data_IF_987562632559
#
_entry.id   IF_987562632559
#
_cell.length_a   1.000
_cell.length_b   1.000
_cell.length_c   1.000
_cell.angle_alpha   90.00
_cell.angle_beta   90.00
_cell.angle_gamma   90.00
#
_symmetry.space_group_name_H-M   'P 1'
#
loop_
_entity.id
_entity.type
_entity.pdbx_description
1 polymer ?
#
# COMPACT_ATOMS: atom_id res chain seq x y z
N UNK A 1 -14.49 -7.79 -40.20
CA UNK A 1 -14.39 -6.97 -38.98
C UNK A 1 -15.58 -7.18 -37.60
N UNK A 2 -16.87 -7.09 -37.71
CA UNK A 2 -17.90 -7.53 -37.03
C UNK A 2 -17.83 -8.96 -36.34
N UNK A 3 -18.00 -9.95 -37.22
CA UNK A 3 -17.60 -11.13 -36.03
C UNK A 3 -16.49 -11.86 -36.30
N UNK A 4 -14.99 -10.85 -36.33
CA UNK A 4 -14.01 -11.37 -34.99
C UNK A 4 -14.14 -11.03 -33.79
N UNK A 5 -15.22 -9.75 -33.46
CA UNK A 5 -15.42 -9.48 -32.30
C UNK A 5 -16.80 -10.35 -31.55
N UNK A 6 -17.26 -11.08 -32.53
CA UNK A 6 -18.17 -11.69 -32.12
C UNK A 6 -17.95 -12.84 -31.64
N UNK A 7 -17.03 -13.59 -32.22
CA UNK A 7 -16.31 -15.18 -31.51
C UNK A 7 -15.64 -15.17 -30.68
N UNK A 8 -15.26 -14.40 -29.84
CA UNK A 8 -14.59 -13.87 -28.30
C UNK A 8 -16.01 -14.01 -27.75
N UNK A 9 -17.18 -14.17 -27.39
CA UNK A 9 -17.91 -13.99 -26.92
C UNK A 9 -18.18 -15.91 -25.94
N UNK A 10 -17.80 -16.55 -25.66
CA UNK A 10 -18.01 -17.71 -24.87
C UNK A 10 -17.42 -17.27 -23.97
N UNK A 11 -18.39 -17.10 -22.57
CA UNK A 11 -18.46 -17.37 -21.65
C UNK A 11 -17.45 -18.15 -21.29
N UNK A 12 -16.16 -18.02 -20.54
CA UNK A 12 -15.83 -19.26 -19.95
C UNK A 12 -16.25 -19.59 -18.32
N UNK A 13 -17.55 -20.15 -18.77
CA UNK A 13 -18.13 -20.98 -16.95
C UNK A 13 -17.00 -21.98 -16.63
N UNK A 14 -15.99 -22.06 -17.23
CA UNK A 14 -14.89 -23.35 -16.64
C UNK A 14 -13.82 -22.58 -16.35
N UNK A 15 -12.79 -22.52 -15.38
CA UNK A 15 -11.74 -21.48 -14.51
C UNK A 15 -10.69 -21.86 -15.59
N UNK A 16 -10.12 -20.91 -15.41
CA UNK A 16 -8.69 -20.57 -16.16
C UNK A 16 -7.75 -21.47 -16.02
N UNK A 17 -7.33 -22.38 -16.63
CA UNK A 17 -6.34 -23.57 -16.19
C UNK A 17 -5.18 -23.03 -17.21
N UNK A 18 -3.38 -23.60 -16.69
CA UNK A 18 -2.41 -23.84 -17.69
C UNK A 18 -2.12 -22.28 -18.34
N UNK A 19 -1.71 -22.32 -19.95
CA UNK A 19 -1.21 -20.91 -19.91
C UNK A 19 -1.85 -19.48 -20.16
N UNK A 20 -3.17 -19.92 -20.02
CA UNK A 20 -4.03 -18.60 -20.18
C UNK A 20 -4.49 -18.24 -18.80
N UNK A 21 -4.46 -19.01 -18.15
CA UNK A 21 -4.03 -18.04 -16.43
C UNK A 21 -3.07 -17.68 -16.19
N UNK A 22 -2.11 -18.25 -16.61
CA UNK A 22 -0.69 -18.00 -16.53
C UNK A 22 -0.69 -16.22 -16.93
N UNK A 23 -0.90 -16.00 -18.39
CA UNK A 23 -1.01 -14.84 -18.52
C UNK A 23 -1.94 -13.65 -18.01
N UNK A 24 -3.48 -13.89 -17.79
CA UNK A 24 -4.17 -13.35 -17.40
C UNK A 24 -3.30 -12.66 -15.55
N UNK A 25 -2.83 -13.48 -14.68
CA UNK A 25 -2.15 -13.56 -13.68
C UNK A 25 -0.95 -12.56 -13.99
N UNK A 26 0.01 -12.76 -15.03
CA UNK A 26 1.24 -11.81 -14.92
C UNK A 26 0.23 -10.57 -15.66
N UNK A 27 -0.43 -10.47 -16.34
CA UNK A 27 -1.11 -9.01 -16.96
C UNK A 27 -1.35 -8.28 -15.23
N UNK A 28 -2.02 -8.19 -14.59
CA UNK A 28 -2.55 -7.87 -12.97
C UNK A 28 -1.31 -7.65 -12.26
N UNK A 29 0.06 -8.83 -12.43
CA UNK A 29 0.75 -8.70 -11.15
C UNK A 29 1.99 -7.71 -12.26
N UNK A 30 1.93 -7.62 -13.36
CA UNK A 30 2.65 -6.35 -14.19
C UNK A 30 1.95 -5.25 -13.56
N UNK A 31 0.94 -5.11 -13.66
CA UNK A 31 0.44 -3.32 -13.56
C UNK A 31 0.67 -3.19 -11.88
N UNK A 32 0.18 -4.38 -11.09
CA UNK A 32 0.29 -4.33 -9.89
C UNK A 32 2.33 -3.80 -9.60
N UNK A 33 3.48 -4.22 -9.80
CA UNK A 33 4.92 -4.07 -10.00
C UNK A 33 4.43 -2.96 -9.98
N UNK A 34 3.99 -2.41 -11.42
CA UNK A 34 4.31 -0.49 -11.66
C UNK A 34 3.36 0.29 -10.63
N UNK A 35 2.68 -0.14 -10.03
CA UNK A 35 1.81 0.67 -8.70
C UNK A 35 3.23 0.94 -7.34
N UNK A 36 3.99 -0.11 -7.27
CA UNK A 36 4.85 -0.43 -6.36
C UNK A 36 5.91 0.43 -6.75
N UNK A 37 6.47 0.40 -7.97
CA UNK A 37 7.40 1.22 -8.15
C UNK A 37 7.30 2.50 -8.24
N UNK A 38 5.97 3.21 -8.92
CA UNK A 38 5.57 4.63 -8.69
C UNK A 38 5.44 4.74 -7.29
N UNK A 39 4.92 4.28 -6.69
CA UNK A 39 4.96 4.21 -4.94
C UNK A 39 6.36 4.66 -4.00
N UNK A 40 7.23 3.97 -4.85
CA UNK A 40 8.65 3.60 -4.11
C UNK A 40 9.77 4.12 -4.10
N UNK A 41 9.17 4.97 -6.01
CA UNK A 41 10.47 5.42 -5.95
C UNK A 41 11.47 7.28 -5.86
N UNK A 42 10.09 7.69 -4.86
CA UNK A 42 10.84 8.98 -4.50
C UNK A 42 11.96 8.83 -3.18
N UNK A 43 11.46 7.48 -2.63
CA UNK A 43 12.91 7.13 -1.63
C UNK A 43 14.15 7.48 -2.38
N UNK A 44 14.24 7.07 -3.50
CA UNK A 44 15.54 7.13 -3.80
C UNK A 44 15.85 8.53 -4.91
N UNK A 45 14.72 9.16 -5.28
CA UNK A 45 14.79 10.53 -6.10
C UNK A 45 15.10 11.54 -5.17
N UNK A 46 14.67 11.24 -4.05
CA UNK A 46 14.71 12.82 -2.78
C UNK A 46 15.89 13.88 -3.18
N UNK A 47 17.05 13.14 -3.34
CA UNK A 47 17.79 14.40 -3.46
C UNK A 47 17.89 15.21 -4.39
N UNK A 48 17.42 14.57 -5.56
CA UNK A 48 17.54 15.00 -6.64
C UNK A 48 16.25 16.04 -7.05
N UNK A 49 15.14 15.51 -5.99
CA UNK A 49 13.82 16.66 -6.36
C UNK A 49 14.09 17.64 -5.40
N UNK A 50 15.10 17.60 -4.32
CA UNK A 50 15.16 18.88 -3.27
C UNK A 50 15.88 19.53 -3.94
N UNK A 51 17.37 19.15 -4.56
CA UNK A 51 18.40 19.90 -5.31
C UNK A 51 17.78 20.81 -6.36
N UNK A 52 17.12 20.25 -7.85
CA UNK A 52 16.46 20.75 -8.98
C UNK A 52 14.97 21.33 -8.82
N UNK A 53 14.38 21.49 -7.82
CA UNK A 53 13.21 22.01 -7.32
C UNK A 53 13.36 22.93 -6.44
N UNK A 54 14.65 23.04 -5.09
CA UNK A 54 14.45 23.93 -4.28
C UNK A 54 13.33 23.51 -3.53
N UNK A 55 12.90 22.08 -2.88
CA UNK A 55 11.60 22.24 -1.99
C UNK A 55 12.41 21.66 -0.60
N UNK A 56 11.47 22.59 0.07
CA UNK A 56 11.58 21.88 1.43
C UNK A 56 11.08 20.71 2.14
N UNK A 57 11.31 20.12 3.13
CA UNK A 57 11.18 18.49 3.92
C UNK A 57 9.97 18.54 3.73
N UNK A 58 9.32 19.46 4.33
CA UNK A 58 7.15 19.56 4.44
C UNK A 58 7.04 19.16 3.31
N UNK A 59 7.59 20.19 2.12
CA UNK A 59 7.52 20.57 0.69
C UNK A 59 7.43 19.13 -0.06
N UNK A 60 8.20 17.86 0.51
CA UNK A 60 9.06 17.19 -0.49
C UNK A 60 7.59 15.71 0.11
N UNK A 61 8.08 15.61 1.70
CA UNK A 61 7.01 14.65 2.50
C UNK A 61 4.90 15.52 1.78
N UNK A 62 4.76 16.35 1.55
CA UNK A 62 3.61 16.65 0.79
C UNK A 62 3.06 16.18 -0.69
N UNK A 63 4.67 16.93 -1.09
CA UNK A 63 4.71 15.74 -2.58
C UNK A 63 4.03 14.69 -2.98
N UNK A 64 5.06 13.86 -1.64
CA UNK A 64 5.31 12.49 -1.87
C UNK A 64 3.89 11.62 -1.28
N UNK A 65 3.00 12.43 -0.15
CA UNK A 65 1.85 12.40 0.22
C UNK A 65 0.51 12.30 -0.85
N UNK A 66 0.86 13.39 -1.18
CA UNK A 66 -0.41 13.69 -2.90
C UNK A 66 -0.81 12.35 -3.63
N UNK A 67 0.67 11.34 -3.76
CA UNK A 67 -0.12 10.08 -4.38
C UNK A 67 -0.82 9.30 -3.48
N UNK A 68 -0.53 8.96 -2.08
CA UNK A 68 -1.44 8.28 -1.06
C UNK A 68 -2.72 8.93 -1.07
N UNK A 69 -2.91 10.25 -0.85
CA UNK A 69 -4.39 10.92 -1.29
C UNK A 69 -4.71 10.71 -2.00
N UNK A 70 -4.14 10.68 -3.48
CA UNK A 70 -4.76 10.31 -4.90
C UNK A 70 -5.65 9.02 -4.85
N UNK A 71 -5.01 8.16 -4.48
CA UNK A 71 -5.15 6.83 -4.14
C UNK A 71 -5.90 6.33 -2.85
N UNK A 72 -5.98 6.81 -2.01
CA UNK A 72 -6.36 7.02 -0.90
C UNK A 72 -8.47 7.13 -1.49
N UNK A 73 -8.29 7.91 -1.70
CA UNK A 73 -9.70 8.86 -2.77
C UNK A 73 -10.37 8.00 -3.58
N UNK A 74 -9.70 7.34 -3.94
CA UNK A 74 -9.93 6.41 -5.14
C UNK A 74 -10.11 4.89 -5.24
N UNK A 75 -10.16 4.56 -3.50
CA UNK A 75 -10.71 3.13 -2.77
C UNK A 75 -11.90 3.07 -3.21
N UNK A 76 -12.97 4.50 -2.36
CA UNK A 76 -14.44 4.11 -2.96
C UNK A 76 -14.96 3.67 -4.55
N UNK A 77 -14.46 4.79 -5.22
CA UNK A 77 -14.70 4.77 -6.24
C UNK A 77 -14.65 3.66 -7.07
N UNK A 78 -13.45 3.37 -6.64
CA UNK A 78 -12.99 1.88 -7.55
C UNK A 78 -13.45 0.80 -7.67
N UNK A 79 -13.81 0.31 -6.23
CA UNK A 79 -15.36 -0.85 -5.82
C UNK A 79 -16.07 -0.64 -6.67
N UNK A 80 -16.88 0.72 -6.53
CA UNK A 80 -18.07 1.09 -7.80
C UNK A 80 -17.86 0.39 -9.10
N UNK A 81 -16.36 1.21 -9.88
CA UNK A 81 -16.14 0.50 -11.31
C UNK A 81 -16.10 -0.30 -11.11
N UNK A 82 -15.51 -1.36 -10.22
CA UNK A 82 -15.28 -2.97 -10.41
C UNK A 82 -16.68 -4.00 -10.52
N UNK A 83 -17.51 -3.54 -9.60
CA UNK A 83 -18.74 -3.95 -9.63
C UNK A 83 -19.97 -3.77 -10.62
N UNK A 84 -19.82 -1.71 -11.50
CA UNK A 84 -20.65 -1.94 -12.27
C UNK A 84 -19.99 -2.67 -13.34
N UNK A 85 -18.47 -2.46 -14.17
CA UNK A 85 -17.42 -2.26 -15.55
C UNK A 85 -16.86 -3.55 -15.85
N UNK A 86 -16.71 -4.73 -14.43
CA UNK A 86 -15.58 -5.61 -14.19
C UNK A 86 -14.20 -4.87 -14.07
N UNK A 87 -13.17 -6.14 -13.79
CA UNK A 87 -11.84 -5.92 -13.57
C UNK A 87 -10.89 -5.27 -14.36
N UNK A 88 -11.32 -5.85 -16.16
CA UNK A 88 -10.23 -5.26 -17.04
C UNK A 88 -10.57 -3.73 -16.68
N UNK A 89 -11.83 -3.01 -17.76
CA UNK A 89 -12.18 -1.80 -17.59
C UNK A 89 -11.59 -1.05 -16.68
N UNK A 90 -12.20 -1.27 -15.36
CA UNK A 90 -11.91 -0.81 -14.59
C UNK A 90 -10.26 -0.56 -14.14
N UNK A 91 -9.13 -1.37 -14.39
CA UNK A 91 -7.98 -1.20 -14.53
C UNK A 91 -7.45 -0.22 -15.78
N UNK A 92 -7.56 -0.76 -16.81
CA UNK A 92 -7.48 0.02 -17.47
C UNK A 92 -7.82 1.40 -17.78
N UNK A 93 -9.13 1.57 -17.86
CA UNK A 93 -9.31 2.94 -17.26
C UNK A 93 -8.41 3.91 -16.62
N UNK A 94 -8.34 3.49 -14.93
CA UNK A 94 -7.78 4.32 -14.01
C UNK A 94 -5.89 4.31 -14.73
N UNK A 95 -5.22 3.33 -14.84
CA UNK A 95 -4.01 3.47 -15.63
C UNK A 95 -3.63 4.34 -16.57
N UNK A 96 -4.68 5.23 -17.04
CA UNK A 96 -5.14 6.03 -18.00
C UNK A 96 -4.37 7.42 -17.00
N UNK A 97 -5.00 7.56 -16.06
CA UNK A 97 -5.13 8.87 -15.48
C UNK A 97 -3.21 8.62 -14.60
N UNK A 98 -2.83 7.33 -14.46
CA UNK A 98 -1.44 7.41 -14.10
C UNK A 98 -0.68 7.74 -14.89
N UNK A 99 -0.67 7.28 -16.21
CA UNK A 99 -0.20 7.49 -17.39
C UNK A 99 0.00 9.07 -17.68
N UNK A 100 -1.18 9.76 -17.70
CA UNK A 100 -1.64 11.16 -17.73
C UNK A 100 -0.57 12.14 -16.77
N UNK A 101 -0.97 11.85 -15.28
CA UNK A 101 -0.42 11.88 -13.87
C UNK A 101 1.49 11.57 -14.30
N UNK A 102 1.99 10.75 -14.67
CA UNK A 102 3.24 10.62 -14.73
C UNK A 102 3.83 11.36 -16.35
N UNK A 103 3.39 11.81 -16.96
CA UNK A 103 3.60 12.73 -18.25
C UNK A 103 3.53 14.34 -17.30
N UNK A 104 2.40 14.57 -16.56
CA UNK A 104 2.24 15.41 -15.93
C UNK A 104 3.60 15.94 -14.92
N UNK A 105 3.99 15.33 -14.35
CA UNK A 105 4.94 15.12 -13.74
C UNK A 105 6.21 15.25 -14.30
N UNK A 106 6.36 14.76 -15.41
CA UNK A 106 7.10 14.45 -16.02
C UNK A 106 7.98 16.65 -16.93
N UNK A 107 6.56 16.58 -17.56
CA UNK A 107 7.10 18.16 -17.74
C UNK A 107 6.85 19.65 -17.19
N UNK A 108 6.45 18.69 -15.48
CA UNK A 108 5.99 20.20 -14.59
C UNK A 108 7.06 20.84 -14.10
N UNK A 109 6.72 22.26 -14.24
CA UNK A 109 7.92 23.44 -14.00
C UNK A 109 7.59 24.09 -12.35
N UNK A 110 6.51 23.51 -11.87
CA UNK A 110 5.71 24.51 -10.26
C UNK A 110 5.55 23.10 -9.54
N UNK A 111 5.74 23.10 -8.45
CA UNK A 111 5.09 22.80 -7.34
C UNK A 111 3.91 22.00 -7.96
N UNK A 112 2.44 22.83 -8.42
CA UNK A 112 1.13 22.51 -8.17
C UNK A 112 1.02 21.14 -9.47
N UNK A 113 1.44 21.61 -10.41
CA UNK A 113 1.36 20.76 -11.49
C UNK A 113 2.27 19.08 -10.74
N UNK A 114 3.37 19.00 -10.12
CA UNK A 114 4.06 18.11 -9.36
C UNK A 114 2.83 17.74 -8.75
N UNK A 115 2.72 17.83 -7.99
CA UNK A 115 1.48 17.86 -6.65
C UNK A 115 0.23 17.26 -7.35
N UNK A 116 -0.24 17.96 -8.18
CA UNK A 116 -1.46 17.47 -9.44
C UNK A 116 -0.94 15.76 -9.97
N UNK A 117 -0.04 16.02 -10.41
CA UNK A 117 0.87 14.72 -11.74
C UNK A 117 1.42 13.35 -10.60
N UNK A 118 1.68 13.80 -9.12
CA UNK A 118 1.49 12.95 -8.30
C UNK A 118 0.49 11.92 -7.79
N UNK A 119 -0.87 13.03 -7.53
CA UNK A 119 -2.05 12.79 -7.28
C UNK A 119 -2.70 11.91 -8.14
N UNK A 120 -2.67 12.27 -9.13
CA UNK A 120 -3.68 11.33 -10.24
C UNK A 120 -2.78 9.97 -10.95
N UNK A 121 -1.23 9.85 -10.81
CA UNK A 121 -0.65 8.98 -10.48
C UNK A 121 -1.40 8.01 -9.41
N UNK A 122 -1.38 8.28 -8.16
CA UNK A 122 -2.04 7.67 -6.91
C UNK A 122 -3.60 7.09 -7.72
N UNK A 123 -4.18 7.62 -7.86
CA UNK A 123 -5.45 7.78 -8.78
C UNK A 123 -5.79 6.25 -9.78
N UNK A 124 -4.29 6.87 -10.48
CA UNK A 124 -4.91 5.52 -11.49
C UNK A 124 -4.10 4.51 -11.18
N UNK A 125 -3.03 4.03 -10.12
CA UNK A 125 -2.45 2.66 -9.37
C UNK A 125 -3.53 2.03 -8.81
N UNK A 126 -4.41 3.01 -8.16
CA UNK A 126 -5.14 2.76 -6.68
C UNK A 126 -6.34 1.05 -7.27
N UNK A 127 -6.14 0.84 -8.00
CA UNK A 127 -6.91 -0.01 -9.04
C UNK A 127 -6.47 -1.50 -8.93
N UNK A 128 -5.05 -1.52 -9.51
CA UNK A 128 -4.46 -2.67 -9.72
C UNK A 128 -4.30 -3.91 -8.50
N UNK A 129 -4.43 -3.69 -7.79
CA UNK A 129 -4.56 -5.10 -6.37
C UNK A 129 -6.00 -5.00 -6.47
N UNK A 130 -6.96 -4.41 -6.83
CA UNK A 130 -8.50 -4.96 -6.14
C UNK A 130 -8.95 -5.28 -7.91
N UNK A 131 -8.53 -4.65 -8.72
CA UNK A 131 -8.71 -5.30 -9.78
C UNK A 131 -8.50 -6.47 -10.48
N UNK A 132 -6.86 -7.41 -9.75
CA UNK A 132 -6.23 -8.74 -9.69
C UNK A 132 -7.66 -9.37 -8.91
N UNK A 133 -8.11 -8.60 -7.45
CA UNK A 133 -8.61 -9.87 -6.61
C UNK A 133 -9.71 -10.17 -7.50
N UNK A 134 -10.40 -9.29 -7.95
CA UNK A 134 -11.71 -9.32 -8.45
C UNK A 134 -12.01 -10.00 -9.89
N UNK A 135 -10.58 -10.25 -10.27
CA UNK A 135 -10.52 -11.03 -11.24
C UNK A 135 -10.13 -12.05 -11.40
N UNK A 136 -9.50 -12.81 -10.58
CA UNK A 136 -9.26 -13.95 -9.74
C UNK A 136 -10.39 -14.10 -9.16
N UNK A 137 -11.32 -14.04 -8.36
CA UNK A 137 -12.41 -14.61 -8.33
C UNK A 137 -13.27 -14.57 -9.18
N UNK A 138 -13.13 -14.36 -10.32
CA UNK A 138 -14.37 -14.18 -11.49
C UNK A 138 -13.56 -15.84 -12.34
N UNK A 139 -12.41 -15.72 -12.46
CA UNK A 139 -11.62 -16.42 -13.35
C UNK A 139 -10.83 -17.94 -12.97
N UNK A 140 -10.63 -17.79 -11.68
CA UNK A 140 -10.14 -19.11 -10.81
C UNK A 140 -10.91 -19.80 -9.93
N UNK A 141 -10.11 -21.02 -9.82
CA UNK A 141 -11.01 -21.42 -8.66
C UNK A 141 -10.50 -20.68 -7.10
N UNK A 142 -11.56 -21.37 -6.59
CA UNK A 142 -11.26 -20.66 -4.97
C UNK A 142 -10.33 -21.38 -4.08
N UNK A 143 -10.05 -22.43 -4.24
CA UNK A 143 -8.56 -22.51 -3.65
C UNK A 143 -7.34 -22.08 -4.23
N UNK A 144 -7.11 -21.93 -5.60
CA UNK A 144 -6.07 -20.68 -5.67
C UNK A 144 -6.29 -19.42 -5.01
N UNK A 145 -6.93 -18.87 -4.82
CA UNK A 145 -7.58 -17.20 -4.22
C UNK A 145 -5.94 -17.17 -3.28
N UNK A 146 -5.62 -17.50 -2.05
CA UNK A 146 -4.54 -17.07 -0.99
C UNK A 146 -3.49 -17.25 -1.74
N UNK A 147 -2.90 -18.29 -2.88
CA UNK A 147 -1.66 -18.53 -3.54
C UNK A 147 -1.73 -17.00 -4.58
N UNK A 148 -2.40 -16.62 -5.52
CA UNK A 148 -3.18 -15.77 -6.15
C UNK A 148 -2.63 -14.21 -4.84
N UNK A 149 -3.27 -14.50 -4.71
CA UNK A 149 -2.72 -12.90 -3.69
C UNK A 149 -1.65 -13.00 -3.14
N UNK A 150 -0.98 -13.97 -2.06
CA UNK A 150 0.82 -13.97 -2.01
C UNK A 150 1.62 -13.86 -3.55
N UNK A 151 1.44 -14.18 -4.43
CA UNK A 151 1.80 -13.52 -5.57
C UNK A 151 1.82 -12.61 -5.87
N UNK A 152 0.91 -12.00 -5.50
CA UNK A 152 0.33 -10.61 -6.07
C UNK A 152 1.59 -9.54 -5.19
N UNK A 153 1.24 -10.24 -4.11
CA UNK A 153 1.93 -9.26 -2.98
C UNK A 153 3.68 -9.68 -3.25
N UNK A 154 4.36 -10.65 -4.04
CA UNK A 154 5.55 -10.73 -4.55
C UNK A 154 5.90 -9.87 -5.17
N UNK A 155 5.11 -9.96 -6.49
CA UNK A 155 5.15 -9.04 -7.54
C UNK A 155 5.43 -7.23 -7.39
N UNK A 156 4.60 -7.14 -6.57
CA UNK A 156 4.13 -5.75 -5.90
C UNK A 156 5.33 -5.42 -5.21
N UNK A 157 5.99 -5.99 -4.48
CA UNK A 157 7.05 -5.79 -3.63
C UNK A 157 8.44 -5.89 -4.51
N UNK A 158 8.74 -6.47 -5.71
CA UNK A 158 9.66 -6.52 -6.26
C UNK A 158 9.32 -5.67 -7.51
N UNK A 159 8.39 -4.59 -7.47
CA UNK A 159 8.30 -3.23 -8.24
C UNK A 159 9.02 -2.29 -7.62
N UNK A 160 8.94 -2.34 -5.52
CA UNK A 160 9.60 -1.33 -5.10
C UNK A 160 11.43 -1.73 -4.78
N UNK A 161 11.95 -3.24 -5.25
CA UNK A 161 13.12 -3.53 -5.36
C UNK A 161 13.67 -3.07 -6.76
N UNK A 162 12.52 -3.04 -7.77
CA UNK A 162 13.46 -2.06 -9.13
C UNK A 162 13.34 -0.44 -8.93
N UNK A 163 12.06 -0.06 -8.24
CA UNK A 163 12.89 1.30 -7.70
C UNK A 163 13.96 1.75 -6.66
N UNK A 164 14.37 0.94 -6.43
CA UNK A 164 15.33 1.12 -5.73
C UNK A 164 16.89 0.91 -6.69
N UNK A 165 17.77 0.28 -5.78
CA UNK A 165 19.11 0.00 -6.48
C UNK A 165 19.07 0.37 -8.33
N UNK A 166 17.96 -0.22 -9.10
CA UNK A 166 18.05 -0.52 -10.36
C UNK A 166 17.91 0.73 -10.85
N UNK A 167 16.80 1.75 -10.22
CA UNK A 167 16.62 3.18 -10.14
C UNK A 167 17.38 4.17 -10.17
N UNK A 168 18.71 3.85 -9.58
CA UNK A 168 19.65 4.61 -9.04
C UNK A 168 20.69 4.57 -10.16
N UNK A 169 21.11 3.48 -10.45
CA UNK A 169 21.65 3.03 -11.67
C UNK A 169 21.48 4.04 -12.97
N UNK A 170 20.36 3.96 -13.18
CA UNK A 170 19.32 4.78 -14.65
C UNK A 170 19.46 6.27 -14.16
N UNK A 171 19.71 6.33 -13.08
CA UNK A 171 19.15 7.97 -12.61
C UNK A 171 20.44 9.00 -13.52
N UNK A 172 21.92 8.77 -13.41
CA UNK A 172 22.57 9.47 -13.80
C UNK A 172 22.63 9.96 -15.48
N UNK A 173 21.83 9.17 -16.20
CA UNK A 173 21.70 9.18 -17.63
C UNK A 173 20.30 9.88 -18.03
N UNK A 174 19.50 9.49 -17.20
CA UNK A 174 18.34 9.68 -17.56
C UNK A 174 17.67 11.23 -16.69
N UNK A 175 17.93 11.07 -15.63
CA UNK A 175 17.26 12.43 -15.00
C UNK A 175 16.15 11.90 -13.93
N UNK A 176 15.79 12.34 -12.87
CA UNK A 176 14.21 11.70 -12.25
C UNK A 176 13.31 12.49 -13.32
N UNK A 177 13.61 12.96 -13.93
CA UNK A 177 11.84 13.13 -15.26
C UNK A 177 12.25 12.17 -15.92
N UNK A 178 13.38 11.84 -16.34
CA UNK A 178 13.13 10.71 -17.38
C UNK A 178 13.03 9.30 -16.67
N UNK A 179 12.75 8.94 -15.32
CA UNK A 179 12.83 7.83 -15.02
C UNK A 179 11.26 7.97 -14.90
N UNK A 180 10.63 9.11 -14.76
CA UNK A 180 8.99 9.32 -14.94
C UNK A 180 8.31 9.22 -16.20
N UNK A 181 8.77 9.46 -17.23
CA UNK A 181 8.72 9.45 -18.34
C UNK A 181 8.98 7.58 -19.00
N UNK A 182 9.80 7.17 -18.47
CA UNK A 182 9.59 5.73 -18.68
C UNK A 182 8.72 5.05 -17.63
N UNK A 183 8.37 4.90 -16.55
CA UNK A 183 7.35 4.74 -15.90
C UNK A 183 6.10 5.24 -16.46
N UNK A 184 5.78 5.69 -17.37
CA UNK A 184 4.64 6.30 -18.05
C UNK A 184 4.73 5.77 -19.29
N UNK A 185 5.24 5.39 -19.75
CA UNK A 185 5.71 4.19 -21.39
C UNK A 185 5.89 2.94 -20.85
N UNK A 186 5.97 2.22 -19.41
CA UNK A 186 6.19 0.94 -19.15
C UNK A 186 4.43 1.26 -18.71
N UNK A 187 3.86 1.71 -18.15
CA UNK A 187 2.26 2.14 -17.87
C UNK A 187 0.93 1.76 -18.85
N UNK A 188 1.98 2.89 -20.30
CA UNK A 188 0.93 2.59 -21.14
C UNK A 188 1.24 1.38 -22.02
N UNK A 189 2.38 0.77 -21.86
CA UNK A 189 2.83 -0.51 -22.59
C UNK A 189 1.63 -1.67 -21.72
N UNK A 190 1.41 -1.41 -20.24
CA UNK A 190 0.85 -2.36 -19.19
C UNK A 190 -0.88 -2.41 -19.95
N UNK A 191 -1.10 -0.65 -20.09
CA UNK A 191 -2.43 -0.77 -20.48
C UNK A 191 -2.92 -2.11 -21.81
N UNK A 192 -1.71 -2.09 -22.80
CA UNK A 192 -1.83 -2.46 -23.97
C UNK A 192 -1.86 -3.96 -23.66
N UNK A 193 -1.38 -4.43 -23.18
CA UNK A 193 -0.88 -5.57 -22.50
C UNK A 193 -2.51 -6.19 -21.86
N UNK A 194 -3.12 -5.52 -21.34
CA UNK A 194 -4.31 -5.92 -20.26
C UNK A 194 -5.68 -5.58 -21.34
N UNK A 195 -5.70 -4.44 -22.25
CA UNK A 195 -6.41 -4.62 -23.02
C UNK A 195 -6.03 -5.92 -24.66
N UNK A 196 -5.29 -6.71 -24.66
CA UNK A 196 -5.21 -7.79 -25.69
C UNK A 196 -5.21 -8.83 -24.95
N UNK A 197 -4.74 -9.25 -23.67
CA UNK A 197 -4.69 -10.65 -23.10
C UNK A 197 -5.98 -10.89 -22.24
N UNK A 198 -6.33 -9.71 -21.21
CA UNK A 198 -7.62 -9.82 -20.26
C UNK A 198 -8.65 -10.49 -20.98
N UNK A 199 -9.16 -11.03 -20.28
CA UNK A 199 -10.66 -11.82 -21.05
C UNK A 199 -11.86 -10.65 -21.01
N UNK A 200 -12.56 -10.20 -21.73
CA UNK A 200 -13.80 -9.72 -21.61
C UNK A 200 -15.04 -10.29 -21.61
N UNK A 201 -14.98 -10.09 -19.98
CA UNK A 201 -15.91 -11.26 -19.04
C UNK A 201 -17.15 -10.08 -18.93
N UNK A 202 -18.37 -10.41 -19.74
CA UNK A 202 -19.77 -9.84 -19.01
C UNK A 202 -20.36 -9.96 -17.72
N UNK A 203 -20.17 -9.48 -16.93
CA UNK A 203 -21.26 -9.95 -15.58
C UNK A 203 -22.06 -10.98 -16.20
N UNK A 204 -22.30 -12.24 -16.16
CA UNK A 204 -23.66 -13.03 -16.58
C UNK A 204 -24.66 -12.97 -15.36
N UNK A 205 -24.51 -12.43 -14.38
CA UNK A 205 -25.40 -12.57 -13.26
C UNK A 205 -24.69 -11.08 -12.83
N UNK A 206 -26.07 -10.30 -12.58
CA UNK A 206 -25.63 -9.31 -11.04
C UNK A 206 -25.64 -10.24 -9.65
N UNK A 207 -24.41 -10.03 -9.09
CA UNK A 207 -24.67 -10.75 -7.76
C UNK A 207 -26.16 -10.20 -7.07
N UNK A 208 -26.95 -11.57 -7.04
CA UNK A 208 -28.13 -11.22 -6.92
C UNK A 208 -28.69 -10.49 -5.04
N UNK A 209 -27.44 -10.60 -4.42
CA UNK A 209 -26.89 -10.32 -3.09
C UNK A 209 -27.02 -9.00 -2.96
N UNK A 210 -26.94 -7.52 -3.59
CA UNK A 210 -26.40 -6.33 -3.50
C UNK A 210 -27.70 -5.37 -3.63
N UNK A 211 -28.52 -5.44 -4.52
CA UNK A 211 -29.41 -4.85 -4.96
C UNK A 211 -30.93 -4.68 -4.53
N UNK A 212 -31.24 -4.88 -4.12
CA UNK A 212 -32.74 -4.87 -3.95
C UNK A 212 -33.00 -3.25 -4.39
N UNK A 213 -34.33 -3.08 -5.49
CA UNK A 213 -33.77 -1.54 -5.98
C UNK A 213 -34.17 -0.47 -4.86
N UNK A 214 -34.95 -0.71 -3.84
CA UNK A 214 -35.10 0.50 -3.08
C UNK A 214 -33.14 1.27 -2.18
N UNK A 215 -32.43 0.59 -2.67
CA UNK A 215 -31.15 0.40 -1.46
C UNK A 215 -30.04 1.36 -2.47
N UNK A 216 -30.40 1.53 -3.78
CA UNK A 216 -29.20 2.45 -4.76
C UNK A 216 -28.80 3.73 -3.98
N UNK A 217 -29.49 4.66 -3.19
CA UNK A 217 -29.07 5.68 -2.46
C UNK A 217 -28.42 5.71 -1.30
N UNK A 218 -28.43 4.55 -0.63
CA UNK A 218 -27.90 4.03 0.82
C UNK A 218 -26.68 3.95 0.87
N UNK A 219 -25.93 3.51 -0.48
CA UNK A 219 -24.69 2.66 -0.56
C UNK A 219 -23.34 4.04 0.27
N UNK A 220 -23.98 5.16 -0.11
CA UNK A 220 -22.84 6.09 0.24
C UNK A 220 -23.38 6.94 1.75
N UNK A 221 -24.38 6.39 2.11
CA UNK A 221 -24.92 7.22 3.47
C UNK A 221 -24.04 7.18 4.67
N UNK A 222 -23.62 7.90 5.01
CA UNK A 222 -22.81 7.97 6.50
C UNK A 222 -23.47 6.69 7.66
N UNK A 223 -24.83 6.63 7.29
CA UNK A 223 -25.54 5.28 8.33
C UNK A 223 -25.13 3.83 7.73
N UNK A 224 -24.76 3.86 6.55
CA UNK A 224 -23.76 2.58 6.15
C UNK A 224 -22.29 2.32 7.22
N UNK A 225 -21.50 3.65 6.97
CA UNK A 225 -20.40 3.45 7.43
C UNK A 225 -20.21 3.39 8.76
N UNK A 226 -21.00 4.36 9.71
CA UNK A 226 -20.78 4.26 11.13
C UNK A 226 -21.09 3.30 11.97
N UNK A 227 -21.46 1.87 11.79
CA UNK A 227 -21.32 0.65 12.49
C UNK A 227 -19.80 0.42 12.11
N UNK A 228 -19.11 -0.01 11.46
CA UNK A 228 -17.88 -0.29 10.71
C UNK A 228 -16.86 0.61 11.47
N UNK A 229 -16.99 2.34 11.43
CA UNK A 229 -16.12 3.18 12.10
C UNK A 229 -16.37 3.47 13.78
N UNK A 230 -17.61 2.69 13.98
CA UNK A 230 -17.72 2.62 15.86
C UNK A 230 -17.61 1.56 16.25
N UNK A 231 -17.16 0.85 15.94
CA UNK A 231 -16.87 -1.16 15.91
C UNK A 231 -15.89 -1.10 17.13
N UNK A 232 -16.04 -1.41 17.91
CA UNK A 232 -14.88 -1.43 19.33
C UNK A 232 -13.68 -2.23 18.79
N UNK A 233 -13.47 -3.16 18.07
CA UNK A 233 -12.22 -3.95 17.14
C UNK A 233 -12.19 -3.16 16.23
N UNK A 234 -12.37 -2.71 15.31
CA UNK A 234 -12.28 -1.76 14.22
C UNK A 234 -11.19 -0.23 15.15
N UNK A 235 -11.49 0.25 16.21
CA UNK A 235 -11.35 1.59 16.91
C UNK A 235 -9.94 0.82 17.64
N UNK A 236 -10.08 -0.48 17.82
CA UNK A 236 -8.85 -1.26 18.34
C UNK A 236 -7.81 -1.47 17.15
N UNK A 237 -7.53 -1.74 16.61
CA UNK A 237 -6.83 -2.37 15.61
C UNK A 237 -6.41 -0.40 14.58
N UNK A 238 -7.01 0.65 14.59
CA UNK A 238 -7.36 1.27 13.61
C UNK A 238 -5.91 2.17 14.05
N UNK A 239 -5.41 2.31 15.60
CA UNK A 239 -3.85 2.83 15.32
C UNK A 239 -2.65 2.12 14.96
N UNK A 240 -2.83 0.75 14.69
CA UNK A 240 -1.95 -0.62 14.25
C UNK A 240 -2.09 0.35 12.73
N UNK A 241 -2.87 -0.01 11.96
CA UNK A 241 -3.64 0.38 10.47
C UNK A 241 -3.16 1.76 10.13
N UNK A 242 -3.75 3.04 10.90
CA UNK A 242 -3.14 3.99 10.34
C UNK A 242 -1.93 4.49 10.60
N UNK A 243 -1.36 4.32 11.77
CA UNK A 243 -0.08 5.15 12.47
C UNK A 243 1.22 3.86 12.12
N UNK A 244 0.69 2.73 12.75
CA UNK A 244 1.92 1.52 12.24
C UNK A 244 2.27 1.47 10.98
N UNK A 245 1.42 0.76 10.36
CA UNK A 245 1.23 0.46 8.69
C UNK A 245 1.40 1.64 7.58
N UNK A 246 0.25 2.79 7.91
CA UNK A 246 0.78 4.03 7.24
C UNK A 246 2.09 4.66 7.34
N UNK A 247 2.43 4.33 8.63
CA UNK A 247 3.73 4.87 8.96
C UNK A 247 5.04 4.53 8.27
N UNK A 248 4.84 3.25 8.26
CA UNK A 248 5.89 2.32 7.52
C UNK A 248 6.03 2.52 6.01
N UNK A 249 5.03 2.50 6.16
CA UNK A 249 4.60 3.07 3.94
C UNK A 249 5.43 4.23 3.56
N UNK A 250 5.14 5.28 5.08
CA UNK A 250 5.91 6.87 4.83
C UNK A 250 7.21 6.86 4.64
N UNK A 251 7.92 5.96 5.80
CA UNK A 251 9.45 5.48 6.15
C UNK A 251 9.67 4.69 4.87
N UNK A 252 9.08 3.45 4.01
CA UNK A 252 9.88 2.89 3.39
C UNK A 252 9.55 3.76 1.85
N UNK A 253 8.60 4.64 1.37
CA UNK A 253 8.55 5.00 0.35
C UNK A 253 9.09 6.35 -0.07
N UNK A 254 9.33 7.10 1.13
CA UNK A 254 10.43 8.37 1.04
C UNK A 254 11.09 8.87 2.48
N UNK A 255 10.85 8.21 3.54
CA UNK A 255 12.20 8.76 4.51
C UNK A 255 12.78 7.89 4.72
N UNK A 256 12.94 6.80 4.61
CA UNK A 256 14.23 5.88 4.64
C UNK A 256 15.41 6.35 3.95
N UNK A 257 15.52 7.00 2.61
CA UNK A 257 16.13 7.58 1.71
C UNK A 257 17.45 8.72 2.58
N UNK A 258 16.52 9.79 2.49
CA UNK A 258 16.61 10.91 3.44
C UNK A 258 17.33 10.67 4.81
N UNK A 259 16.70 9.78 5.56
CA UNK A 259 17.42 8.96 7.05
C UNK A 259 19.18 9.13 6.62
N UNK A 260 19.56 7.89 6.08
CA UNK A 260 20.21 7.38 5.00
C UNK A 260 21.22 8.11 5.07
N UNK A 261 20.76 9.11 4.36
CA UNK A 261 21.82 10.48 3.44
C UNK A 261 22.04 11.18 4.69
N UNK A 262 21.27 12.27 5.51
CA UNK A 262 21.25 12.93 6.32
C UNK A 262 22.07 12.65 7.41
N UNK A 263 21.54 11.96 8.08
CA UNK A 263 21.81 11.43 9.38
C UNK A 263 23.03 10.50 9.67
N UNK A 264 22.71 9.04 9.11
CA UNK A 264 23.69 8.32 8.59
C UNK A 264 24.80 8.40 7.90
N UNK A 265 24.56 9.77 6.97
CA UNK A 265 26.17 10.10 5.90
C UNK A 265 26.45 9.24 4.83
N UNK A 266 25.34 8.59 4.67
CA UNK A 266 25.37 7.73 3.48
C UNK A 266 25.44 7.86 2.25
N UNK A 267 27.02 7.80 1.28
CA UNK A 267 26.64 8.37 -0.13
C UNK A 267 24.69 7.50 -0.99
N UNK A 268 24.52 8.36 -1.44
CA UNK A 268 23.13 7.94 -2.66
C UNK A 268 23.48 6.49 -3.09
N UNK A 269 24.04 6.32 -3.55
CA UNK A 269 24.39 4.90 -3.92
C UNK A 269 24.19 3.70 -2.55
N UNK A 270 24.81 3.94 -1.63
CA UNK A 270 24.35 3.10 -1.10
C UNK A 270 23.44 3.32 0.21
N UNK A 271 22.60 4.26 0.15
CA UNK A 271 21.53 4.20 0.52
C UNK A 271 20.41 3.81 0.06
N UNK A 272 20.66 4.04 -1.33
CA UNK A 272 19.70 2.70 -2.26
C UNK A 272 19.81 1.26 -2.18
N UNK A 273 21.11 0.69 -2.54
CA UNK A 273 21.58 -0.47 -2.07
C UNK A 273 20.85 -1.03 -1.00
N UNK A 274 20.51 0.13 0.78
CA UNK A 274 19.91 -0.45 1.31
C UNK A 274 18.56 -0.33 1.91
N UNK A 275 17.96 0.66 0.95
CA UNK A 275 16.40 0.63 0.35
C UNK A 275 16.01 -1.13 -0.45
N UNK A 276 16.82 -1.07 -1.40
CA UNK A 276 16.78 -2.41 -2.03
C UNK A 276 16.89 -3.31 -1.09
N UNK A 277 18.00 -3.85 -0.19
CA UNK A 277 17.95 -4.98 1.01
C UNK A 277 16.58 -5.04 1.76
N UNK A 278 16.17 -3.54 2.43
CA UNK A 278 15.18 -3.28 3.35
C UNK A 278 13.95 -3.96 2.75
N UNK A 279 13.31 -4.16 1.59
CA UNK A 279 12.70 -4.10 0.60
C UNK A 279 12.91 -5.45 0.03
N UNK A 280 14.12 -6.09 0.16
CA UNK A 280 14.09 -7.35 -0.10
C UNK A 280 14.37 -8.56 1.06
N UNK A 281 14.50 -7.90 2.51
CA UNK A 281 13.86 -8.33 3.72
C UNK A 281 12.59 -8.52 3.77
N UNK A 282 11.89 -7.57 3.30
CA UNK A 282 10.05 -7.44 3.86
C UNK A 282 9.81 -8.73 2.50
N UNK A 283 9.89 -8.73 1.26
CA UNK A 283 9.59 -9.92 0.15
C UNK A 283 9.71 -10.90 1.16
N UNK A 284 10.56 -11.45 1.67
CA UNK A 284 11.43 -12.58 2.23
C UNK A 284 9.84 -12.90 3.01
N UNK A 285 10.32 -12.45 4.22
CA UNK A 285 9.27 -12.01 5.33
C UNK A 285 7.96 -12.37 5.17
N UNK A 286 7.12 -11.53 4.10
CA UNK A 286 6.06 -11.86 3.48
C UNK A 286 5.51 -13.65 3.16
N UNK A 287 6.79 -13.75 2.47
CA UNK A 287 6.97 -15.06 1.94
C UNK A 287 7.14 -16.50 3.56
N UNK A 288 7.71 -15.63 3.96
CA UNK A 288 8.13 -16.37 5.43
C UNK A 288 6.96 -16.86 6.47
N UNK A 289 5.81 -15.53 6.86
CA UNK A 289 4.29 -15.33 6.84
C UNK A 289 3.44 -16.30 6.64
N UNK A 290 3.67 -16.54 5.08
CA UNK A 290 2.77 -17.57 4.35
C UNK A 290 2.47 -18.40 5.19
N UNK A 291 3.67 -19.04 5.38
CA UNK A 291 4.03 -20.68 5.70
C UNK A 291 4.00 -20.70 7.21
N UNK A 292 4.45 -19.67 7.77
CA UNK A 292 4.66 -19.56 9.12
C UNK A 292 3.77 -19.38 10.05
N UNK A 293 3.06 -18.39 10.07
CA UNK A 293 1.43 -18.22 10.69
C UNK A 293 0.36 -19.08 10.89
N UNK A 294 -0.02 -19.93 10.06
CA UNK A 294 -0.99 -20.97 9.86
C UNK A 294 -0.30 -22.05 11.00
N UNK A 295 1.23 -22.53 11.00
CA UNK A 295 1.98 -22.94 12.26
C UNK A 295 1.64 -22.70 13.44
N UNK A 296 2.59 -21.44 13.44
CA UNK A 296 2.08 -20.79 14.92
C UNK A 296 0.40 -20.81 15.68
N UNK A 297 -0.60 -20.82 14.76
CA UNK A 297 -2.17 -21.00 15.12
C UNK A 297 -2.11 -22.28 15.72
N UNK A 298 -1.48 -23.33 14.95
CA UNK A 298 -2.11 -24.61 15.65
C UNK A 298 -1.31 -25.29 16.84
N UNK A 299 0.01 -24.21 17.36
CA UNK A 299 0.37 -24.39 18.36
C UNK A 299 -0.09 -23.41 19.82
N UNK A 300 -1.72 -22.74 18.94
CA UNK A 300 -2.29 -21.97 20.29
C UNK A 300 -1.88 -20.63 20.43
N UNK A 301 -0.93 -19.87 19.03
CA UNK A 301 -0.65 -18.19 18.92
C UNK A 301 -1.67 -17.74 17.75
N UNK A 302 -2.46 -16.75 18.86
CA UNK A 302 -3.34 -16.13 17.84
C UNK A 302 -2.70 -14.99 17.37
N UNK A 303 -3.35 -14.64 15.66
CA UNK A 303 -3.04 -13.38 14.93
C UNK A 303 -3.20 -12.40 15.75
N UNK A 304 -3.59 -12.45 16.92
CA UNK A 304 -3.65 -10.95 17.42
C UNK A 304 -2.49 -10.40 18.18
N UNK A 305 -2.40 -11.85 19.12
CA UNK A 305 -0.97 -12.10 20.02
C UNK A 305 0.18 -12.06 19.23
N UNK A 306 0.21 -12.63 17.94
CA UNK A 306 1.36 -12.47 17.34
C UNK A 306 1.54 -10.90 16.66
N UNK A 307 0.33 -10.09 15.92
CA UNK A 307 0.39 -8.55 15.72
C UNK A 307 0.83 -8.00 16.74
N UNK A 308 0.57 -8.06 17.84
CA UNK A 308 1.09 -7.64 19.46
C UNK A 308 2.47 -7.96 19.82
N UNK A 309 3.30 -8.89 19.61
CA UNK A 309 4.63 -9.03 20.03
C UNK A 309 5.23 -7.96 18.89
N UNK A 310 4.96 -8.34 17.69
CA UNK A 310 5.76 -8.00 16.66
C UNK A 310 5.49 -6.50 16.11
N UNK A 311 4.53 -6.01 17.06
CA UNK A 311 4.50 -4.47 17.29
C UNK A 311 4.84 -3.88 17.90
N UNK A 312 5.17 -4.28 19.08
CA UNK A 312 6.10 -4.10 20.02
C UNK A 312 7.80 -4.30 19.96
N UNK A 313 8.26 -5.55 19.09
CA UNK A 313 9.48 -5.34 18.71
C UNK A 313 10.10 -4.33 18.07
N UNK A 314 8.81 -4.47 16.89
CA UNK A 314 9.11 -3.01 16.02
C UNK A 314 9.41 -1.89 16.62
N UNK A 315 8.69 -1.38 17.77
CA UNK A 315 9.23 0.12 18.06
C UNK A 315 10.51 -0.06 18.87
N UNK A 316 10.85 -1.23 19.27
CA UNK A 316 11.99 -1.24 19.94
C UNK A 316 13.08 -0.97 18.46
N UNK A 317 12.72 -2.15 17.53
CA UNK A 317 13.68 -1.94 16.62
C UNK A 317 13.61 -0.68 15.89
N UNK A 318 12.83 0.29 15.72
CA UNK A 318 13.00 1.52 15.21
C UNK A 318 13.47 2.73 15.80
N UNK A 319 13.38 2.42 17.15
CA UNK A 319 13.61 3.42 17.92
C UNK A 319 15.12 2.71 18.04
N UNK A 320 15.89 1.45 18.29
CA UNK A 320 16.85 1.50 18.21
C UNK A 320 17.73 2.44 17.09
N UNK A 321 16.95 1.88 15.57
CA UNK A 321 17.25 2.29 14.51
C UNK A 321 17.60 4.14 14.02
N UNK A 322 17.14 4.77 14.85
CA UNK A 322 16.31 5.96 15.01
C UNK A 322 17.94 7.09 16.08
N UNK A 323 17.81 6.08 17.42
CA UNK A 323 18.81 7.03 17.88
C UNK A 323 20.30 6.14 18.38
N UNK A 324 20.45 4.86 17.87
CA UNK A 324 21.34 4.37 17.91
C UNK A 324 22.46 4.25 16.77
N UNK A 325 22.91 5.36 16.40
CA UNK A 325 23.73 5.28 15.31
C UNK A 325 25.55 4.47 15.75
N UNK A 326 26.04 3.57 14.72
CA UNK A 326 26.47 3.01 14.24
C UNK A 326 26.29 1.45 13.36
N UNK A 327 27.22 0.80 13.69
CA UNK A 327 27.68 -0.38 12.54
C UNK A 327 25.91 -1.36 12.77
N UNK A 328 25.91 -1.28 13.85
CA UNK A 328 24.27 -2.21 14.14
C UNK A 328 23.18 -1.76 13.49
N UNK A 329 22.87 -0.52 13.22
CA UNK A 329 21.96 0.61 12.93
C UNK A 329 21.14 -0.38 11.50
N UNK A 330 22.14 -1.09 10.87
CA UNK A 330 21.36 -1.78 9.56
C UNK A 330 20.87 -3.06 9.72
N UNK A 331 21.13 -3.45 11.27
CA UNK A 331 20.62 -4.86 11.93
C UNK A 331 19.23 -4.65 12.77
N UNK A 332 18.86 -3.15 13.10
CA UNK A 332 17.76 -2.55 13.56
C UNK A 332 16.63 -1.83 12.78
N UNK A 333 16.98 -1.38 11.67
CA UNK A 333 16.57 -1.15 10.19
C UNK A 333 15.80 -2.85 9.77
N UNK A 334 16.81 -4.05 9.41
CA UNK A 334 16.00 -5.06 9.16
C UNK A 334 15.42 -5.91 9.46
N UNK A 335 15.34 -5.70 11.40
CA UNK A 335 14.38 -6.20 12.28
C UNK A 335 13.08 -5.41 12.56
N UNK A 336 13.30 -4.26 11.75
CA UNK A 336 12.34 -3.24 11.98
C UNK A 336 11.27 -3.87 10.29
N UNK A 337 12.19 -4.00 9.29
CA UNK A 337 11.24 -4.41 8.06
C UNK A 337 10.84 -6.07 8.36
N UNK A 338 11.34 -6.71 9.04
CA UNK A 338 11.04 -8.16 9.58
C UNK A 338 9.25 -8.04 10.42
N UNK A 339 9.52 -7.34 10.94
CA UNK A 339 8.42 -6.92 12.06
C UNK A 339 7.52 -6.34 11.59
N UNK A 340 7.61 -5.48 10.62
CA UNK A 340 6.56 -3.95 10.13
C UNK A 340 5.45 -5.22 9.48
N UNK A 341 6.39 -6.16 8.75
CA UNK A 341 5.64 -7.22 8.02
C UNK A 341 4.12 -7.59 8.48
N UNK A 342 4.32 -7.89 9.91
CA UNK A 342 3.02 -8.19 10.41
C UNK A 342 1.81 -7.43 10.78
N UNK A 343 1.85 -5.75 10.12
CA UNK A 343 1.01 -4.93 10.53
C UNK A 343 0.16 -4.92 9.20
N UNK A 344 -0.24 -5.63 8.04
CA UNK A 344 -1.03 -6.03 7.74
C UNK A 344 -1.99 -7.16 7.99
N UNK A 345 -2.21 -7.81 9.26
CA UNK A 345 -2.71 -8.88 9.56
C UNK A 345 -3.92 -7.77 10.59
N UNK A 346 -3.40 -6.62 10.86
CA UNK A 346 -4.54 -5.85 11.04
C UNK A 346 -5.77 -6.10 10.67
N UNK A 347 -5.54 -5.24 9.50
CA UNK A 347 -6.70 -5.41 7.99
C UNK A 347 -7.43 -6.84 8.24
N UNK A 348 -6.89 -7.96 7.96
CA UNK A 348 -7.42 -9.19 8.20
C UNK A 348 -8.33 -9.47 9.57
N UNK A 349 -7.45 -9.28 10.60
CA UNK A 349 -8.50 -8.97 12.01
C UNK A 349 -9.73 -7.93 12.19
N UNK A 350 -9.62 -7.12 11.45
CA UNK A 350 -10.68 -6.23 11.53
C UNK A 350 -11.70 -6.64 10.73
N UNK A 351 -11.36 -7.28 8.91
CA UNK A 351 -12.31 -7.53 8.12
C UNK A 351 -12.85 -8.89 8.62
N UNK A 352 -12.03 -10.26 9.52
CA UNK A 352 -12.69 -11.04 10.01
C UNK A 352 -13.74 -10.89 11.51
N UNK A 353 -13.67 -9.79 12.14
CA UNK A 353 -14.69 -9.22 12.84
C UNK A 353 -15.90 -8.78 12.95
N UNK A 354 -16.47 -8.83 11.05
CA UNK A 354 -17.73 -8.58 10.80
C UNK A 354 -18.37 -9.34 9.79
N UNK A 355 -19.30 -9.79 9.68
CA UNK A 355 -19.82 -10.52 9.08
C UNK A 355 -19.63 -10.53 7.25
N UNK A 356 -19.46 -11.35 6.60
CA UNK A 356 -19.08 -11.56 5.01
C UNK A 356 -19.48 -10.51 4.69
N UNK A 357 -20.71 -10.25 4.60
CA UNK A 357 -21.73 -9.25 3.82
C UNK A 357 -21.15 -8.03 3.63
N UNK A 358 -20.09 -7.75 4.88
CA UNK A 358 -20.09 -5.90 4.87
C UNK A 358 -18.39 -6.13 4.73
N UNK A 359 -17.56 -7.10 4.54
CA UNK A 359 -15.88 -7.35 4.13
C UNK A 359 -15.65 -6.40 3.36
N UNK A 360 -16.10 -6.03 2.18
CA UNK A 360 -16.23 -5.24 1.45
C UNK A 360 -15.55 -4.04 2.05
N UNK A 361 -17.20 -3.37 2.46
CA UNK A 361 -17.01 -2.22 2.82
C UNK A 361 -15.93 -1.81 3.96
N UNK A 362 -15.99 -2.75 4.86
CA UNK A 362 -14.89 -2.85 6.10
C UNK A 362 -13.78 -2.72 5.45
N UNK A 363 -13.33 -3.62 4.94
CA UNK A 363 -11.50 -3.50 4.10
C UNK A 363 -11.62 -2.03 3.20
N UNK A 364 -12.29 -1.56 2.66
CA UNK A 364 -12.28 -0.42 1.94
C UNK A 364 -11.93 0.80 3.04
N UNK A 365 -12.76 0.84 3.98
CA UNK A 365 -13.16 1.73 5.19
C UNK A 365 -11.93 1.80 6.09
N UNK A 366 -11.13 0.84 6.12
CA UNK A 366 -9.78 -0.06 7.05
C UNK A 366 -8.65 1.09 6.01
N UNK A 367 -8.51 0.46 4.46
CA UNK A 367 -7.95 1.02 3.72
C UNK A 367 -7.76 2.37 3.87
N UNK A 368 -8.45 3.15 3.47
CA UNK A 368 -9.00 4.73 3.40
C UNK A 368 -8.46 5.24 4.40
N UNK A 369 -8.53 4.30 5.80
CA UNK A 369 -7.81 4.95 7.40
C UNK A 369 -6.16 4.81 6.92
N UNK A 370 -5.55 3.86 6.47
CA UNK A 370 -4.35 3.54 6.31
C UNK A 370 -3.94 4.46 5.71
N UNK A 371 -3.93 4.51 4.11
CA UNK A 371 -3.96 5.66 3.68
C UNK A 371 -4.12 7.47 4.23
N UNK A 372 -4.58 7.67 4.78
CA UNK A 372 -4.96 8.84 5.55
C UNK A 372 -4.03 9.11 6.56
N UNK A 373 -3.49 7.68 7.14
CA UNK A 373 -2.37 7.88 8.31
C UNK A 373 -1.02 8.13 7.59
N UNK A 374 -0.97 7.30 6.58
CA UNK A 374 0.71 7.50 5.76
C UNK A 374 0.92 8.89 5.26
N UNK A 375 -0.53 9.48 4.56
CA UNK A 375 0.01 10.40 3.96
C UNK A 375 0.02 11.69 5.46
N UNK A 376 -0.22 11.78 6.19
CA UNK A 376 -0.08 12.72 7.65
C UNK A 376 1.19 12.21 8.40
N UNK A 377 1.48 11.28 8.36
CA UNK A 377 2.95 10.68 8.91
C UNK A 377 3.72 11.40 7.86
N UNK A 378 3.52 11.03 6.41
CA UNK A 378 4.48 11.63 5.33
C UNK A 378 4.77 12.79 5.07
N UNK A 379 3.72 13.35 5.43
CA UNK A 379 3.63 14.96 5.69
C UNK A 379 4.29 15.66 6.53
N UNK A 380 3.76 15.22 7.75
CA UNK A 380 3.90 15.73 9.40
C UNK A 380 5.80 15.11 9.60
N UNK A 381 6.16 14.16 8.93
CA UNK A 381 7.53 13.75 8.94
C UNK A 381 8.68 14.83 8.77
N UNK A 382 8.01 15.45 7.47
CA UNK A 382 8.74 16.40 6.73
C UNK A 382 8.40 18.06 7.25
N UNK A 383 7.00 18.38 8.14
CA UNK A 383 6.94 19.34 8.06
C UNK A 383 8.06 19.45 9.71
N UNK A 384 8.12 18.33 10.77
CA UNK A 384 9.11 18.85 11.82
C UNK A 384 10.29 18.43 11.52
N UNK A 385 10.84 18.49 10.54
CA UNK A 385 12.12 18.29 10.41
C UNK A 385 12.78 20.04 10.01
N UNK A 386 11.23 20.31 8.76
CA UNK A 386 11.69 22.02 8.84
C UNK A 386 11.26 22.53 9.78
N UNK A 387 10.34 22.53 10.80
CA UNK A 387 10.17 23.17 12.07
C UNK A 387 11.44 22.97 12.82
N UNK A 388 11.84 21.56 12.72
CA UNK A 388 13.28 21.42 13.51
C UNK A 388 14.18 22.25 12.93
N UNK A 389 14.44 22.34 11.46
CA UNK A 389 15.41 23.46 11.28
C UNK A 389 15.43 25.07 11.67
N UNK A 390 14.15 25.59 11.75
CA UNK A 390 13.74 26.61 11.94
C UNK A 390 13.74 27.13 13.40
N UNK A 391 13.42 25.84 14.26
CA UNK A 391 14.15 26.23 15.58
C UNK A 391 15.74 26.01 16.21
N UNK A 392 16.94 26.34 14.53
CA UNK A 392 18.20 26.03 15.37
C UNK A 392 18.85 24.89 14.74
N UNK A 393 18.13 23.77 15.01
CA UNK A 393 18.63 22.20 15.13
C UNK A 393 19.29 22.27 13.33
N UNK A 394 20.24 21.41 13.84
CA UNK A 394 21.32 20.86 12.81
C UNK A 394 20.51 19.60 11.94
N UNK A 395 20.49 19.54 10.38
CA UNK A 395 19.66 18.75 9.79
C UNK A 395 19.49 17.30 10.47
N UNK A 396 20.45 16.63 10.90
CA UNK A 396 20.46 15.48 11.56
C UNK A 396 19.59 15.18 12.84
N UNK A 397 19.44 16.07 13.71
CA UNK A 397 18.84 16.25 14.75
C UNK A 397 17.43 16.73 14.31
N UNK A 398 17.17 17.70 13.85
CA UNK A 398 15.62 17.66 12.88
C UNK A 398 15.04 16.63 12.38
N UNK A 399 15.98 15.64 11.80
CA UNK A 399 15.51 14.13 11.12
C UNK A 399 15.07 13.82 12.25
N UNK A 400 16.16 13.43 13.94
CA UNK A 400 16.29 12.53 14.83
C UNK A 400 14.88 13.05 15.42
N UNK A 401 14.61 14.03 16.14
CA UNK A 401 13.44 14.70 16.49
C UNK A 401 12.34 14.62 15.66
N UNK A 402 12.50 14.84 14.47
CA UNK A 402 10.69 14.25 13.55
C UNK A 402 10.52 12.76 13.96
N UNK A 403 11.49 11.70 13.73
CA UNK A 403 11.55 10.39 14.10
C UNK A 403 11.39 9.93 15.20
N UNK A 404 11.62 11.02 16.04
CA UNK A 404 10.96 10.43 16.93
C UNK A 404 9.74 11.18 17.69
N UNK A 405 9.07 12.06 17.51
CA UNK A 405 7.66 12.48 17.43
C UNK A 405 6.96 11.08 16.71
N UNK A 406 7.14 10.68 15.43
CA UNK A 406 6.90 9.65 14.77
C UNK A 406 6.52 8.42 15.83
N UNK A 407 7.54 8.09 16.55
CA UNK A 407 7.65 6.97 17.35
C UNK A 407 6.74 7.12 18.39
N UNK A 408 6.84 8.07 19.37
CA UNK A 408 6.07 8.36 20.63
C UNK A 408 4.48 8.59 19.78
N UNK A 409 4.26 9.12 18.65
CA UNK A 409 2.53 8.45 18.06
C UNK A 409 2.66 7.54 18.09
N UNK A 410 3.62 6.42 17.33
CA UNK A 410 2.97 4.80 17.08
C UNK A 410 3.07 4.17 18.91
N UNK A 411 4.01 5.02 19.89
CA UNK A 411 4.06 3.83 20.66
C UNK A 411 2.33 4.35 21.73
N UNK A 412 1.96 5.68 21.33
CA UNK A 412 0.78 5.93 22.03
C UNK A 412 -0.32 4.83 21.25
N UNK A 413 -0.27 4.44 20.06
CA UNK A 413 -1.38 4.24 19.18
C UNK A 413 -1.15 2.31 19.34
N UNK A 414 0.36 1.67 19.68
CA UNK A 414 0.61 0.65 20.35
C UNK A 414 -0.27 0.26 21.64
N UNK A 415 -0.01 1.39 22.84
CA UNK A 415 -0.36 1.70 24.27
C UNK A 415 -2.12 1.15 24.07
N UNK A 416 -2.77 2.18 23.28
CA UNK A 416 -4.54 2.27 22.92
C UNK A 416 -4.77 0.57 22.53
N UNK A 417 -3.89 -0.26 21.73
CA UNK A 417 -3.98 -1.29 21.08
C UNK A 417 -4.14 -2.26 22.28
N UNK A 418 -3.41 -2.17 23.13
CA UNK A 418 -3.37 -3.41 24.48
C UNK A 418 -4.50 -2.36 25.70
N UNK A 419 -4.63 -1.60 25.65
CA UNK A 419 -5.69 -1.02 27.33
C UNK A 419 -7.01 -0.88 26.21
N UNK A 420 -7.38 -0.68 25.37
CA UNK A 420 -8.67 -0.58 24.57
C UNK A 420 -9.63 -1.27 25.01
N UNK A 421 -9.80 -2.54 24.78
CA UNK A 421 -10.51 -3.57 26.04
C UNK A 421 -11.00 -2.73 27.27
N UNK A 422 -10.13 -2.05 28.32
CA UNK A 422 -10.85 -1.78 29.15
C UNK A 422 -11.73 -0.52 29.12
N UNK A 423 -11.64 0.23 28.09
CA UNK A 423 -11.96 1.59 27.86
C UNK A 423 -13.70 1.68 26.34
N UNK A 424 -12.92 0.18 25.63
CA UNK A 424 -14.17 0.26 24.70
C UNK A 424 -15.31 -1.02 25.03
N UNK A 425 -16.50 -0.92 24.96
CA UNK A 425 -17.72 -1.88 25.60
C UNK A 425 -17.64 -3.41 24.81
N UNK A 426 -17.83 -4.21 25.40
CA UNK A 426 -17.38 -5.41 25.12
C UNK A 426 -17.54 -6.20 24.17
N UNK A 427 -16.01 -6.38 23.99
CA UNK A 427 -15.57 -7.11 22.40
C UNK A 427 -16.57 -8.18 22.30
N UNK A 428 -17.09 -8.70 21.41
CA UNK A 428 -17.42 -10.08 21.16
C UNK A 428 -16.47 -11.27 20.47
N UNK A 429 -15.78 -11.73 21.65
CA UNK A 429 -14.84 -12.63 21.16
C UNK A 429 -15.32 -13.76 20.55
N UNK A 430 -14.68 -13.50 19.42
CA UNK A 430 -15.14 -14.46 18.27
C UNK A 430 -14.83 -16.10 18.44
N UNK A 431 -14.08 -16.05 19.33
CA UNK A 431 -13.16 -17.62 19.99
C UNK A 431 -13.98 -17.76 21.23
N UNK A 432 -14.83 -17.22 22.11
CA UNK A 432 -15.85 -17.87 22.34
C UNK A 432 -17.17 -18.80 22.06
N UNK A 433 -17.74 -18.12 20.93
CA UNK A 433 -18.68 -19.04 20.03
C UNK A 433 -18.16 -20.36 19.52
N UNK A 434 -17.04 -20.30 19.45
CA UNK A 434 -16.54 -22.19 19.16
C UNK A 434 -16.32 -22.87 20.27
N UNK A 435 -16.53 -22.62 21.35
CA UNK A 435 -16.43 -23.45 22.33
C UNK A 435 -17.96 -23.43 23.32
N UNK A 436 -19.22 -22.98 22.43
CA UNK A 436 -20.40 -23.32 23.58
C UNK A 436 -21.33 -24.10 21.37
N UNK A 437 -20.00 -24.31 20.42
CA UNK A 437 -21.22 -25.43 19.70
C UNK A 437 -20.28 -26.47 19.77
#
# INVERSE_FOLDING_TARGET
>A
MADFWLSNKQALDIPLIGRQAFKVFFCFAFAYFISYSFRSVNAVLSPELVNDLEISSGELGLLSSSYLIGFGLAQIPVGILLDKYGPRITEISLMIFAVVGALLFYSADNFALLFAGRMLIGVGVSSCLMSALSGFRSWYPIDKQPQLTSAMLIFGTSGALFASAPVRIILPYIGWRGVFLSLAMICAASIVILYFFLPVKTPKEKPTIWISNSNKVKLLSWESYRPILTNPNYLRLLPVGAISLGGFIALQTLWLGPWLINVMHYTSEKSSQLIFWFNAVLLITYLINTFFLPRLQLIGVSTFSFLSWMTGISLVAQGAAFFLHGPLNIFWWGLYAITSASFVLAQSLVITSFPISHSGRVSTTYNVSIFIGASLMQWGIGYFIDKGIEWGLAVPEAFTLSMGLYLIIQALGFTWLILAPKFLPQFYDSENVKSKL
#
